data_IF_080563174118
#
_entry.id   IF_080563174118
#
_cell.length_a   1.000
_cell.length_b   1.000
_cell.length_c   1.000
_cell.angle_alpha   90.00
_cell.angle_beta   90.00
_cell.angle_gamma   90.00
#
_symmetry.space_group_name_H-M   'P 1'
#
loop_
_entity.id
_entity.type
_entity.pdbx_description
1 polymer ?
#
# COMPACT_ATOMS: atom_id res chain seq x y z
N UNK A 1 -1.41 11.32 2.22
CA UNK A 1 -1.73 9.79 1.36
C UNK A 1 -3.01 9.23 1.33
N UNK A 2 -3.81 9.34 2.84
CA UNK A 2 -5.18 9.14 2.25
C UNK A 2 -5.91 9.49 1.19
N UNK A 3 -5.70 10.91 1.00
CA UNK A 3 -6.65 11.46 0.00
C UNK A 3 -6.06 11.53 -1.32
N UNK A 4 -4.78 11.01 -1.67
CA UNK A 4 -3.93 10.84 -2.64
C UNK A 4 -4.46 9.11 -3.38
N UNK A 5 -4.65 8.58 -2.37
CA UNK A 5 -5.40 7.03 -2.89
C UNK A 5 -6.93 7.04 -4.36
N UNK A 6 -7.59 8.16 -3.06
CA UNK A 6 -8.93 8.70 -4.19
C UNK A 6 -8.67 8.72 -5.22
N UNK A 7 -7.90 9.34 -5.90
CA UNK A 7 -7.16 9.67 -7.01
C UNK A 7 -6.81 8.43 -7.87
N UNK A 8 -6.16 6.98 -7.16
CA UNK A 8 -5.90 6.17 -7.74
C UNK A 8 -6.77 5.23 -8.20
N UNK A 9 -8.04 5.00 -7.38
CA UNK A 9 -9.49 3.76 -6.93
C UNK A 9 -10.21 5.26 -8.35
N UNK A 10 -10.47 6.58 -8.46
CA UNK A 10 -10.92 7.07 -9.13
C UNK A 10 -10.43 6.88 -10.71
N UNK A 11 -9.20 6.26 -10.70
CA UNK A 11 -8.36 6.00 -12.22
C UNK A 11 -8.46 4.92 -12.33
N UNK A 12 -8.45 3.49 -11.35
CA UNK A 12 -8.94 2.28 -11.78
C UNK A 12 -10.12 1.94 -12.46
N UNK A 13 -10.92 3.14 -11.75
CA UNK A 13 -12.50 2.98 -12.02
C UNK A 13 -12.80 3.45 -13.57
N UNK A 14 -12.03 4.68 -13.92
CA UNK A 14 -12.02 4.90 -15.59
C UNK A 14 -10.95 3.43 -16.38
N UNK A 15 -10.31 3.17 -15.63
CA UNK A 15 -9.46 2.11 -16.62
C UNK A 15 -10.08 0.62 -16.82
N UNK A 16 -11.01 0.44 -15.63
CA UNK A 16 -12.12 -0.52 -15.67
C UNK A 16 -13.62 -0.77 -16.15
N UNK A 17 -13.43 0.66 -16.48
CA UNK A 17 -14.66 1.24 -17.56
C UNK A 17 -14.42 0.94 -18.87
N UNK A 18 -13.49 1.88 -18.71
CA UNK A 18 -12.57 1.83 -20.57
C UNK A 18 -12.32 0.54 -21.20
N UNK A 19 -12.14 -0.67 -20.51
CA UNK A 19 -11.47 -1.95 -20.37
C UNK A 19 -13.04 -2.63 -21.07
N UNK A 20 -14.30 -2.46 -20.26
CA UNK A 20 -15.34 -2.86 -20.67
C UNK A 20 -16.30 -2.52 -21.63
N UNK A 21 -15.74 -1.31 -22.36
CA UNK A 21 -16.44 -0.30 -23.70
C UNK A 21 -15.55 -0.80 -24.77
N UNK A 22 -14.48 -0.68 -24.93
CA UNK A 22 -13.40 -0.35 -26.15
C UNK A 22 -12.81 -1.98 -26.21
N UNK A 23 -13.64 -3.10 -25.64
CA UNK A 23 -12.57 -4.62 -25.14
C UNK A 23 -11.68 -4.90 -26.24
N UNK A 24 -11.13 -4.00 -27.35
CA UNK A 24 -10.55 -5.35 -28.25
C UNK A 24 -9.37 -3.58 -28.71
N UNK A 25 -10.01 -1.76 -28.59
CA UNK A 25 -8.87 -1.14 -29.05
C UNK A 25 -7.83 -0.75 -28.16
N UNK A 26 -6.37 -0.62 -28.97
CA UNK A 26 -5.36 0.00 -27.60
C UNK A 26 -5.55 1.16 -26.98
N UNK A 27 -5.08 0.85 -25.28
CA UNK A 27 -5.12 1.93 -24.73
C UNK A 27 -4.06 3.14 -25.20
N UNK A 28 -4.58 4.45 -25.56
CA UNK A 28 -4.22 5.46 -26.59
C UNK A 28 -2.91 6.22 -25.32
N UNK A 29 -1.93 6.54 -26.11
CA UNK A 29 -0.59 7.46 -25.79
C UNK A 29 -1.17 8.29 -24.16
N UNK A 30 -2.20 8.95 -24.36
CA UNK A 30 -2.23 9.93 -23.49
C UNK A 30 -2.18 9.19 -21.64
N UNK A 31 -3.14 7.95 -22.25
CA UNK A 31 -3.63 7.19 -21.02
C UNK A 31 -2.11 7.09 -19.69
N UNK A 32 -1.09 5.71 -20.70
CA UNK A 32 0.05 6.06 -20.66
C UNK A 32 0.92 7.45 -19.28
N UNK A 33 1.04 8.49 -20.15
CA UNK A 33 1.26 9.88 -19.66
C UNK A 33 0.92 10.12 -18.63
N UNK A 34 -0.51 10.13 -18.18
CA UNK A 34 -0.87 10.42 -17.19
C UNK A 34 -1.02 9.41 -15.91
N UNK A 35 -0.91 8.33 -16.47
CA UNK A 35 -0.34 7.38 -15.45
C UNK A 35 0.98 7.49 -14.81
N UNK A 36 2.22 7.75 -15.95
CA UNK A 36 3.37 8.05 -15.01
C UNK A 36 3.37 9.22 -14.21
N UNK A 37 2.73 10.36 -14.94
CA UNK A 37 2.65 11.65 -13.98
C UNK A 37 1.60 11.68 -12.44
N UNK A 38 1.15 10.39 -12.43
CA UNK A 38 0.26 10.02 -10.79
C UNK A 38 1.21 9.45 -10.09
N UNK A 39 2.36 8.48 -11.01
CA UNK A 39 2.98 7.68 -10.25
C UNK A 39 4.31 8.38 -9.76
N UNK A 40 4.73 9.48 -10.29
CA UNK A 40 5.94 10.34 -9.91
C UNK A 40 5.21 10.97 -9.23
N UNK A 41 3.98 11.84 -8.61
CA UNK A 41 3.88 12.66 -7.70
C UNK A 41 3.58 11.83 -6.34
N UNK A 42 3.02 10.34 -6.40
CA UNK A 42 2.74 9.66 -5.61
C UNK A 42 4.52 9.11 -5.07
N UNK A 43 5.20 8.79 -5.56
CA UNK A 43 6.96 8.51 -5.29
C UNK A 43 7.32 10.23 -4.68
N UNK A 44 7.17 11.02 -5.39
CA UNK A 44 7.46 12.49 -4.40
C UNK A 44 7.17 12.91 -3.03
N UNK A 45 5.86 12.38 -2.93
CA UNK A 45 4.54 12.19 -1.71
C UNK A 45 5.14 11.54 -0.18
N UNK A 46 5.18 10.07 -0.91
CA UNK A 46 6.19 9.27 -0.17
C UNK A 46 7.60 9.40 0.33
N UNK A 47 8.60 9.95 -0.63
CA UNK A 47 10.03 10.28 -0.29
C UNK A 47 9.71 11.82 0.94
N UNK A 48 8.90 12.71 0.47
CA UNK A 48 8.56 13.73 1.67
C UNK A 48 8.06 13.44 3.02
N UNK A 49 7.20 12.25 2.82
CA UNK A 49 6.73 11.77 4.30
C UNK A 49 7.30 10.70 4.68
N UNK A 50 8.73 10.30 4.07
CA UNK A 50 10.09 9.60 4.64
C UNK A 50 10.65 10.59 5.60
N UNK A 51 10.98 11.67 4.91
CA UNK A 51 11.95 12.19 5.18
C UNK A 51 11.68 13.42 6.21
N UNK A 52 10.52 13.28 6.10
CA UNK A 52 9.75 14.46 7.18
C UNK A 52 9.77 13.25 8.88
N UNK A 53 9.39 11.75 8.92
CA UNK A 53 9.78 11.18 9.64
C UNK A 53 11.25 10.65 10.17
N UNK A 54 12.24 11.15 9.14
CA UNK A 54 13.49 11.16 9.87
C UNK A 54 13.86 12.30 10.52
N UNK A 55 13.27 13.43 10.18
CA UNK A 55 13.62 14.94 10.51
C UNK A 55 13.05 14.98 11.79
N UNK A 56 11.79 14.56 12.33
CA UNK A 56 11.24 14.24 13.58
C UNK A 56 12.50 13.38 14.58
N UNK A 57 12.88 12.41 14.28
CA UNK A 57 13.48 11.27 14.61
C UNK A 57 14.94 12.13 14.93
N UNK A 58 15.31 12.81 14.15
CA UNK A 58 16.69 14.02 14.51
C UNK A 58 16.33 14.67 15.41
N UNK A 59 14.90 15.06 15.45
CA UNK A 59 14.91 16.68 16.40
C UNK A 59 14.40 15.71 18.17
N UNK A 60 14.07 14.75 18.26
CA UNK A 60 13.98 14.04 19.14
C UNK A 60 15.32 13.52 20.13
N UNK A 61 15.98 12.84 18.80
CA UNK A 61 17.26 12.41 19.43
C UNK A 61 18.29 13.51 20.21
N UNK A 62 18.46 13.27 21.06
CA UNK A 62 19.37 14.01 22.50
C UNK A 62 20.46 14.69 21.38
N UNK A 63 20.92 15.67 21.71
CA UNK A 63 22.52 15.45 20.57
C UNK A 63 23.59 15.24 21.00
N UNK A 64 23.75 14.77 22.51
CA UNK A 64 24.86 13.73 23.14
C UNK A 64 24.88 12.79 23.16
N UNK A 65 23.77 12.07 22.69
CA UNK A 65 23.35 10.47 22.25
C UNK A 65 22.60 10.25 20.91
N UNK A 66 22.35 11.26 19.96
CA UNK A 66 22.00 11.56 18.95
C UNK A 66 22.02 10.39 18.12
N UNK A 67 23.35 10.10 17.82
CA UNK A 67 23.30 8.57 16.97
C UNK A 67 22.74 7.19 17.59
N UNK A 68 22.72 6.81 18.68
CA UNK A 68 22.22 5.53 19.37
C UNK A 68 21.13 6.06 19.26
N UNK A 69 20.33 6.90 19.68
CA UNK A 69 18.92 7.13 19.63
C UNK A 69 18.21 6.64 17.94
N UNK A 70 18.79 7.96 17.14
CA UNK A 70 18.17 7.82 15.93
C UNK A 70 18.36 5.77 15.09
N UNK A 71 19.31 5.34 15.54
CA UNK A 71 19.68 4.04 15.29
C UNK A 71 18.48 3.47 15.90
N UNK A 72 18.18 3.22 17.45
CA UNK A 72 17.27 2.84 17.95
C UNK A 72 15.84 2.73 17.41
N UNK A 73 15.44 4.04 17.02
CA UNK A 73 14.47 5.06 16.32
C UNK A 73 14.04 3.98 14.72
N UNK A 74 15.35 3.95 14.31
CA UNK A 74 15.39 3.22 13.05
C UNK A 74 15.01 1.55 13.09
N UNK A 75 15.57 0.89 13.85
CA UNK A 75 15.43 -0.10 14.50
C UNK A 75 13.66 -0.63 14.78
N UNK A 76 13.15 0.37 15.40
CA UNK A 76 11.73 0.45 15.98
C UNK A 76 10.69 0.56 14.93
N UNK A 77 11.64 1.78 13.61
CA UNK A 77 10.43 2.31 12.71
C UNK A 77 10.47 0.34 11.51
N UNK A 78 11.37 -0.33 11.29
CA UNK A 78 10.99 -1.48 10.71
C UNK A 78 10.57 -2.66 11.58
N UNK A 79 11.18 -2.79 12.51
CA UNK A 79 9.88 -3.56 13.09
C UNK A 79 8.85 -2.95 13.42
N UNK A 80 8.30 -1.64 13.71
CA UNK A 80 7.10 -1.43 13.37
C UNK A 80 6.28 -1.82 11.81
N UNK A 81 6.95 -1.50 10.85
CA UNK A 81 6.52 -2.14 9.28
C UNK A 81 6.43 -3.54 9.18
N UNK A 82 7.14 -4.47 10.02
CA UNK A 82 7.07 -5.99 9.87
C UNK A 82 5.47 -5.97 10.52
N UNK A 83 5.50 -5.89 11.81
CA UNK A 83 4.32 -5.71 12.31
C UNK A 83 3.10 -5.19 11.89
N UNK A 84 3.04 -4.12 11.36
CA UNK A 84 2.00 -3.55 10.84
C UNK A 84 1.21 -4.41 9.65
N UNK A 85 2.51 -5.08 8.96
CA UNK A 85 2.48 -5.92 7.76
C UNK A 85 1.66 -7.47 8.13
N UNK A 86 2.28 -8.12 8.90
CA UNK A 86 1.50 -9.04 9.18
C UNK A 86 0.32 -9.09 10.45
N UNK A 87 -0.03 -7.90 11.04
CA UNK A 87 -1.07 -7.36 11.81
C UNK A 87 -2.24 -7.46 10.13
N UNK A 88 -1.89 -6.87 9.10
CA UNK A 88 -2.97 -6.61 8.45
C UNK A 88 -3.56 -7.58 7.68
N UNK A 89 -2.15 -8.69 7.22
CA UNK A 89 -2.48 -9.57 6.65
C UNK A 89 -3.44 -10.77 7.46
N UNK A 90 -3.00 -10.45 9.21
CA UNK A 90 -3.78 -11.72 9.94
C UNK A 90 -5.78 -10.71 10.41
N UNK A 91 -5.61 -9.47 10.07
CA UNK A 91 -6.62 -8.74 10.47
C UNK A 91 -7.54 -9.22 8.66
N UNK A 92 -6.83 -9.49 7.92
CA UNK A 92 -7.64 -10.08 6.34
C UNK A 92 -8.53 -11.46 6.61
N UNK A 93 -7.58 -12.10 7.19
CA UNK A 93 -7.89 -13.25 7.40
C UNK A 93 -8.53 -13.46 8.17
N UNK A 94 -9.07 -12.60 9.35
CA UNK A 94 -10.11 -12.52 10.41
C UNK A 94 -11.88 -12.23 9.70
N UNK A 95 -11.27 -11.32 8.97
CA UNK A 95 -12.30 -10.62 7.74
C UNK A 95 -12.94 -11.17 6.60
N UNK A 96 -12.42 -11.87 6.20
CA UNK A 96 -12.42 -12.85 5.10
C UNK A 96 -13.51 -14.04 5.56
N UNK A 97 -14.74 -14.08 5.08
CA UNK A 97 -15.56 -15.13 4.98
C UNK A 97 -15.39 -16.11 3.66
N UNK A 98 -14.77 -16.99 3.71
CA UNK A 98 -13.99 -18.01 2.71
C UNK A 98 -15.78 -19.20 3.00
N UNK A 99 -16.27 -18.79 1.52
CA UNK A 99 -17.32 -19.43 0.43
C UNK A 99 -16.83 -20.53 0.28
N UNK A 100 -17.51 -21.95 0.81
CA UNK A 100 -16.94 -22.74 -0.51
C UNK A 100 -18.10 -22.97 -1.31
N UNK A 101 -17.74 -23.26 -2.60
CA UNK A 101 -18.67 -23.40 -3.88
C UNK A 101 -18.82 -24.55 -3.76
N UNK A 102 -20.40 -25.08 -3.34
CA UNK A 102 -20.71 -26.59 -3.74
C UNK A 102 -20.89 -26.98 -4.53
N UNK A 103 -19.57 -27.57 -4.98
CA UNK A 103 -19.31 -28.75 -6.17
C UNK A 103 -19.27 -30.40 -5.19
N UNK A 104 -19.88 -31.02 -5.64
CA UNK A 104 -20.48 -32.64 -5.49
C UNK A 104 -19.46 -33.39 -4.24
N UNK A 105 -17.73 -32.67 -5.02
CA UNK A 105 -17.01 -33.65 -4.43
C UNK A 105 -15.64 -33.05 -3.72
N UNK A 106 -15.76 -32.03 -3.06
CA UNK A 106 -14.85 -31.37 -2.39
C UNK A 106 -15.30 -30.99 -1.21
N UNK A 107 -14.61 -31.80 -0.02
CA UNK A 107 -14.46 -31.44 1.45
C UNK A 107 -13.92 -30.59 1.62
N UNK A 108 -14.75 -29.28 2.31
CA UNK A 108 -14.33 -28.07 3.03
C UNK A 108 -14.54 -28.71 4.33
N UNK A 109 -13.16 -29.22 4.49
CA UNK A 109 -12.86 -29.76 6.19
C UNK A 109 -11.71 -28.80 6.06
N UNK A 110 -12.12 -27.87 7.16
CA UNK A 110 -10.49 -27.13 7.21
C UNK A 110 -10.41 -28.24 9.05
N UNK A 111 -9.15 -28.79 8.86
CA UNK A 111 -8.80 -29.63 10.05
C UNK A 111 -8.04 -28.68 11.13
N UNK A 112 -8.66 -28.88 11.92
CA UNK A 112 -8.28 -28.18 13.39
C UNK A 112 -6.63 -28.37 13.42
#
# INVERSE_FOLDING_TARGET
RLMWNITFVIFIYYTTKFLTTYGNIGFPIYYWAILVFIFIINNILNMIMRVAKYAFFNRISDPRFGGTYMTLLNTFSFLGLFSSNSFAMSMLDFLTFKECLSNYNNNCSTSN
#
